data_IF_098539933561
#
_entry.id   IF_098539933561
#
_cell.length_a   1.000
_cell.length_b   1.000
_cell.length_c   1.000
_cell.angle_alpha   90.00
_cell.angle_beta   90.00
_cell.angle_gamma   90.00
#
_symmetry.space_group_name_H-M   'P 1'
#
loop_
_entity.id
_entity.type
_entity.pdbx_description
1 polymer ?
#
# COMPACT_ATOMS: atom_id res chain seq x y z
N UNK A 1 29.56 -28.98 22.32
CA UNK A 1 28.00 -29.32 21.60
C UNK A 1 27.27 -27.85 21.08
N UNK A 2 27.71 -27.51 20.17
CA UNK A 2 27.77 -26.51 19.47
C UNK A 2 27.25 -26.07 17.93
N UNK A 3 26.90 -27.61 17.28
CA UNK A 3 27.35 -27.07 15.70
C UNK A 3 25.85 -28.43 15.55
N UNK A 4 25.17 -28.68 16.00
CA UNK A 4 24.16 -29.56 15.53
C UNK A 4 22.60 -28.26 15.49
N UNK A 5 22.48 -27.11 15.91
CA UNK A 5 21.41 -26.67 16.16
C UNK A 5 21.35 -25.41 15.11
N UNK A 6 22.27 -24.96 14.26
CA UNK A 6 22.49 -24.16 12.73
C UNK A 6 22.15 -24.68 11.63
N UNK A 7 22.36 -26.27 11.72
CA UNK A 7 21.87 -26.71 11.02
C UNK A 7 20.58 -27.48 10.63
N UNK A 8 19.45 -27.32 12.14
CA UNK A 8 18.38 -27.99 12.36
C UNK A 8 17.39 -26.68 11.81
N UNK A 9 17.94 -24.94 11.86
CA UNK A 9 17.47 -24.08 11.32
C UNK A 9 16.99 -23.69 10.38
N UNK A 10 18.21 -23.91 8.92
CA UNK A 10 18.46 -23.80 7.89
C UNK A 10 17.49 -25.08 7.10
N UNK A 11 17.76 -25.95 7.67
CA UNK A 11 16.73 -27.49 6.85
C UNK A 11 14.86 -27.04 7.00
N UNK A 12 14.30 -26.43 8.50
CA UNK A 12 12.98 -25.66 8.30
C UNK A 12 12.95 -24.83 7.97
N UNK A 13 13.98 -23.51 7.66
CA UNK A 13 13.56 -22.32 6.73
C UNK A 13 13.34 -23.00 5.27
N UNK A 14 14.21 -23.93 4.58
CA UNK A 14 14.10 -24.63 3.16
C UNK A 14 12.73 -25.05 3.25
N UNK A 15 11.92 -25.95 4.05
CA UNK A 15 10.65 -26.45 3.78
C UNK A 15 9.93 -26.10 3.79
N UNK A 16 9.68 -24.57 4.62
CA UNK A 16 8.43 -23.65 4.14
C UNK A 16 8.89 -23.07 3.11
N UNK A 17 9.89 -22.59 2.72
CA UNK A 17 10.01 -21.74 1.62
C UNK A 17 9.76 -23.07 0.29
N UNK A 18 10.01 -24.18 0.38
CA UNK A 18 9.58 -25.01 -0.74
C UNK A 18 8.26 -25.09 -0.49
N UNK A 19 7.32 -25.38 0.53
CA UNK A 19 5.91 -25.73 0.84
C UNK A 19 5.22 -24.49 0.25
N UNK A 20 5.79 -23.12 0.12
CA UNK A 20 5.13 -21.99 -0.40
C UNK A 20 5.68 -21.74 -2.21
N UNK A 21 6.79 -22.69 -2.69
CA UNK A 21 7.13 -22.63 -4.24
C UNK A 21 5.93 -23.64 -4.87
N UNK A 22 5.99 -24.90 -4.07
CA UNK A 22 5.09 -25.91 -4.19
C UNK A 22 3.45 -25.39 -4.58
N UNK A 23 3.01 -24.20 -3.58
CA UNK A 23 1.53 -24.24 -3.55
C UNK A 23 1.78 -23.16 -4.75
N UNK A 24 2.45 -22.37 -5.12
CA UNK A 24 2.30 -21.45 -6.39
C UNK A 24 2.34 -21.85 -7.48
N UNK A 25 2.99 -22.87 -7.55
CA UNK A 25 3.06 -23.33 -8.65
C UNK A 25 2.13 -24.53 -9.14
N UNK A 26 1.67 -24.91 -8.20
CA UNK A 26 0.33 -25.76 -8.45
C UNK A 26 -1.05 -24.82 -8.80
N UNK A 27 -1.15 -24.05 -8.04
CA UNK A 27 -1.98 -22.61 -8.14
C UNK A 27 -2.24 -22.45 -9.60
N UNK A 28 -0.81 -22.34 -10.05
CA UNK A 28 -0.54 -21.81 -12.00
C UNK A 28 -0.63 -22.95 -12.73
N UNK A 29 -0.71 -24.45 -12.50
CA UNK A 29 -1.01 -25.04 -13.09
C UNK A 29 -2.57 -25.79 -12.95
N UNK A 30 -2.98 -25.18 -11.72
CA UNK A 30 -5.07 -25.93 -11.87
C UNK A 30 -5.32 -24.43 -12.22
N UNK A 31 -4.74 -23.78 -12.56
CA UNK A 31 -5.75 -22.04 -12.81
C UNK A 31 -5.50 -22.87 -14.79
N UNK A 32 -4.68 -23.16 -15.53
CA UNK A 32 -4.73 -23.76 -16.42
C UNK A 32 -5.47 -24.78 -17.33
N UNK A 33 -5.45 -25.63 -16.22
CA UNK A 33 -6.73 -26.80 -16.12
C UNK A 33 -8.31 -26.83 -16.12
N UNK A 34 -8.65 -25.74 -15.31
CA UNK A 34 -9.78 -25.17 -15.42
C UNK A 34 -10.40 -24.37 -16.73
N UNK A 35 -9.36 -24.07 -17.54
CA UNK A 35 -9.45 -23.19 -18.51
C UNK A 35 -10.96 -23.48 -19.58
N UNK A 36 -11.67 -24.90 -19.88
CA UNK A 36 -12.91 -24.81 -20.04
C UNK A 36 -13.84 -24.62 -19.25
N UNK A 37 -14.33 -24.55 -18.61
CA UNK A 37 -15.74 -24.05 -17.37
C UNK A 37 -15.65 -23.14 -16.99
N UNK A 38 -15.46 -22.10 -17.99
CA UNK A 38 -15.59 -20.44 -18.34
C UNK A 38 -16.11 -19.72 -19.12
N UNK A 39 -17.15 -20.93 -19.92
CA UNK A 39 -17.94 -20.62 -21.28
C UNK A 39 -18.68 -20.30 -20.63
N UNK A 40 -19.30 -18.83 -20.23
CA UNK A 40 -20.38 -18.67 -20.09
C UNK A 40 -20.57 -16.95 -19.58
N UNK A 41 -19.85 -16.09 -20.42
CA UNK A 41 -19.72 -14.72 -20.87
C UNK A 41 -19.24 -14.54 -21.72
N UNK A 42 -20.40 -14.25 -22.60
CA UNK A 42 -20.02 -13.82 -24.07
C UNK A 42 -19.40 -12.55 -24.30
N UNK A 43 -18.32 -12.74 -24.98
CA UNK A 43 -17.33 -11.68 -25.33
C UNK A 43 -17.12 -10.88 -25.99
N UNK A 44 -18.29 -11.04 -26.46
CA UNK A 44 -19.20 -10.04 -27.90
C UNK A 44 -19.62 -8.94 -27.28
N UNK A 45 -20.61 -9.40 -26.43
CA UNK A 45 -21.31 -8.54 -25.18
C UNK A 45 -20.58 -7.32 -24.71
N UNK A 46 -18.68 -7.66 -23.95
CA UNK A 46 -17.82 -6.99 -23.62
C UNK A 46 -17.63 -5.41 -24.69
N UNK A 47 -17.09 -6.27 -25.73
CA UNK A 47 -16.78 -5.54 -26.89
C UNK A 47 -17.77 -4.50 -27.78
N UNK A 48 -18.83 -4.40 -27.17
CA UNK A 48 -19.55 -3.88 -28.07
C UNK A 48 -20.16 -2.46 -27.64
N UNK A 49 -19.94 -2.34 -25.90
CA UNK A 49 -20.07 -1.27 -25.26
C UNK A 49 -18.73 -0.01 -25.75
N UNK A 50 -19.24 0.72 -26.89
CA UNK A 50 -18.20 2.09 -26.69
C UNK A 50 -18.33 3.03 -25.63
N UNK A 51 -17.61 3.47 -24.76
CA UNK A 51 -17.68 3.98 -23.35
C UNK A 51 -17.51 5.38 -23.82
N UNK A 52 -18.53 6.17 -23.91
CA UNK A 52 -18.51 7.36 -23.88
C UNK A 52 -19.23 7.81 -22.74
N UNK A 53 -17.57 7.65 -21.54
CA UNK A 53 -17.74 8.39 -20.12
C UNK A 53 -16.40 8.46 -19.75
N UNK A 54 -15.70 9.06 -19.85
CA UNK A 54 -14.48 9.39 -19.37
C UNK A 54 -14.19 10.04 -17.98
N UNK A 55 -14.38 9.33 -16.90
CA UNK A 55 -14.03 9.85 -15.47
C UNK A 55 -12.77 9.91 -14.98
N UNK A 56 -12.29 11.04 -15.49
CA UNK A 56 -10.75 10.74 -15.47
C UNK A 56 -10.48 11.32 -13.71
N UNK A 57 -9.62 10.31 -13.21
CA UNK A 57 -9.11 11.45 -11.87
C UNK A 57 -8.97 12.79 -12.10
N UNK A 58 -9.13 13.54 -11.53
CA UNK A 58 -8.57 14.92 -10.76
C UNK A 58 -7.40 15.40 -11.53
N UNK A 59 -7.49 16.20 -12.81
CA UNK A 59 -6.67 16.08 -13.05
C UNK A 59 -4.77 16.83 -12.06
N UNK A 60 -3.71 15.83 -12.67
CA UNK A 60 -3.04 16.62 -11.34
C UNK A 60 -2.55 18.24 -11.10
N UNK A 61 -2.48 18.95 -12.02
CA UNK A 61 -1.87 20.01 -12.68
C UNK A 61 -3.22 21.05 -11.74
N UNK A 62 -4.13 20.33 -11.28
CA UNK A 62 -5.27 21.24 -10.53
C UNK A 62 -5.68 20.72 -9.18
N UNK A 63 -4.53 19.66 -8.85
CA UNK A 63 -4.54 19.18 -7.28
C UNK A 63 -2.95 20.17 -6.59
N UNK A 64 -2.13 20.63 -7.54
CA UNK A 64 -1.13 21.46 -7.20
C UNK A 64 -1.28 23.08 -7.05
N UNK A 65 -2.39 23.39 -7.38
CA UNK A 65 -2.50 24.87 -6.97
C UNK A 65 -3.85 25.11 -5.69
N UNK A 66 -3.83 24.22 -4.79
CA UNK A 66 -5.30 24.32 -3.71
C UNK A 66 -3.93 23.98 -2.62
N UNK A 67 -4.03 25.75 -2.05
CA UNK A 67 -3.66 25.80 -0.99
C UNK A 67 -4.22 25.01 0.77
N UNK A 68 -3.35 24.62 1.62
CA UNK A 68 -3.85 23.96 2.60
C UNK A 68 -3.54 25.67 3.49
N UNK A 69 -4.18 26.05 4.43
CA UNK A 69 -3.80 26.83 5.55
C UNK A 69 -2.16 26.55 5.93
N UNK A 70 -1.82 27.93 5.96
CA UNK A 70 -0.21 27.20 6.33
C UNK A 70 -0.58 27.77 8.10
N UNK A 71 -0.25 26.78 8.99
CA UNK A 71 0.10 27.17 10.15
C UNK A 71 1.12 27.46 10.55
N UNK A 72 0.98 28.53 11.07
CA UNK A 72 2.24 29.54 11.77
C UNK A 72 3.33 28.92 12.37
N UNK A 73 3.45 27.70 11.43
CA UNK A 73 5.13 27.20 12.95
C UNK A 73 6.10 27.70 12.51
N UNK A 74 6.90 28.20 13.55
CA UNK A 74 8.54 29.07 13.62
C UNK A 74 9.45 28.97 12.62
N UNK A 75 9.87 29.00 11.76
CA UNK A 75 10.05 28.52 10.25
C UNK A 75 11.60 27.49 10.49
N UNK A 76 12.26 28.11 11.72
CA UNK A 76 14.00 27.85 11.75
C UNK A 76 14.18 26.48 12.60
N UNK A 77 13.54 25.57 13.06
CA UNK A 77 13.97 24.96 14.14
C UNK A 77 13.30 23.43 13.77
N UNK A 78 11.98 23.43 12.34
CA UNK A 78 11.44 22.21 11.89
C UNK A 78 12.71 21.14 11.16
N UNK A 79 12.31 19.47 11.45
CA UNK A 79 13.07 18.90 10.58
C UNK A 79 12.60 19.02 8.65
N UNK A 80 13.94 19.40 7.94
CA UNK A 80 13.65 19.26 6.88
C UNK A 80 13.46 17.98 6.18
N UNK A 81 13.65 17.08 6.88
CA UNK A 81 13.30 15.81 6.36
C UNK A 81 12.35 14.84 6.88
N UNK A 82 11.58 14.23 5.90
CA UNK A 82 10.52 13.46 6.07
C UNK A 82 10.73 11.70 6.46
N UNK A 83 10.09 11.60 7.51
CA UNK A 83 9.71 9.64 7.27
C UNK A 83 8.37 9.72 6.50
N UNK A 84 8.49 9.44 5.25
CA UNK A 84 7.91 8.43 4.57
C UNK A 84 7.12 7.46 4.93
N UNK A 85 5.76 7.12 5.19
CA UNK A 85 5.15 6.02 4.79
C UNK A 85 3.78 5.60 3.38
N UNK A 86 4.15 4.65 3.11
CA UNK A 86 3.31 4.49 1.92
C UNK A 86 2.76 3.12 2.55
N UNK A 87 1.38 3.55 2.57
CA UNK A 87 0.05 2.84 3.30
C UNK A 87 -0.95 2.49 2.23
N UNK A 88 -1.03 1.47 1.56
CA UNK A 88 -2.01 1.29 0.79
C UNK A 88 -1.56 -0.69 0.67
N UNK A 89 -2.79 -1.09 0.40
CA UNK A 89 -3.62 -2.42 0.41
C UNK A 89 -2.30 -2.99 -0.94
N UNK A 90 -2.03 -4.08 -0.99
CA UNK A 90 -1.48 -5.40 -2.14
C UNK A 90 -2.06 -4.67 -3.36
N UNK A 91 -1.72 -4.16 -4.16
CA UNK A 91 -1.87 -4.56 -5.93
C UNK A 91 -2.67 -3.13 -5.94
N UNK A 92 -2.36 -2.10 -5.38
CA UNK A 92 -2.67 -0.68 -5.42
C UNK A 92 -1.41 0.21 -5.85
N UNK A 93 -0.27 -0.32 -6.11
CA UNK A 93 0.70 -0.21 -6.94
C UNK A 93 1.70 0.91 -5.88
N UNK A 94 1.76 0.32 -4.59
CA UNK A 94 2.94 0.35 -3.33
C UNK A 94 4.39 0.52 -3.81
N UNK A 95 4.66 -0.79 -4.79
CA UNK A 95 5.95 -0.40 -5.39
C UNK A 95 6.74 0.52 -6.02
N UNK A 96 5.43 0.48 -6.82
CA UNK A 96 6.10 2.03 -7.95
C UNK A 96 5.87 3.05 -7.65
N UNK A 97 5.04 2.90 -6.40
CA UNK A 97 5.08 4.42 -5.90
C UNK A 97 6.57 4.62 -4.77
N UNK A 98 6.83 3.45 -4.28
CA UNK A 98 8.14 3.50 -3.85
C UNK A 98 9.45 3.96 -4.35
N UNK A 99 9.25 3.22 -5.69
CA UNK A 99 10.49 3.03 -6.46
C UNK A 99 10.65 4.79 -6.78
N UNK A 100 9.52 5.30 -7.04
CA UNK A 100 9.35 6.78 -7.66
C UNK A 100 10.18 7.43 -6.27
N UNK A 101 9.42 7.50 -5.38
CA UNK A 101 9.46 8.03 -4.08
C UNK A 101 11.53 7.89 -4.04
N UNK A 102 11.51 6.92 -4.36
CA UNK A 102 13.73 6.58 -4.32
C UNK A 102 14.24 7.84 -5.25
N UNK A 103 13.27 7.96 -6.36
CA UNK A 103 14.13 8.35 -7.94
C UNK A 103 13.99 9.90 -7.38
N UNK A 104 13.14 10.48 -6.37
CA UNK A 104 12.78 11.99 -5.72
C UNK A 104 13.99 11.82 -4.46
N UNK A 105 14.62 10.94 -4.40
CA UNK A 105 15.92 11.15 -3.66
C UNK A 105 15.76 10.48 -2.09
N UNK A 106 14.14 9.89 -1.71
CA UNK A 106 14.38 9.16 -0.35
C UNK A 106 14.65 7.86 -0.68
N UNK A 107 15.76 7.62 0.67
CA UNK A 107 15.94 6.73 0.91
C UNK A 107 15.38 5.62 1.72
N UNK A 108 15.49 4.26 1.37
CA UNK A 108 14.58 3.54 1.13
C UNK A 108 15.26 2.05 2.43
N UNK A 109 16.53 2.57 2.73
CA UNK A 109 17.43 1.39 2.85
C UNK A 109 18.47 0.69 2.16
N UNK A 110 19.38 -0.09 2.60
CA UNK A 110 20.51 -1.03 1.36
C UNK A 110 19.93 -1.87 0.85
N UNK A 111 20.09 -1.91 -0.64
CA UNK A 111 19.57 -2.99 -1.35
C UNK A 111 19.60 -4.18 -0.58
N UNK A 112 20.66 -4.68 0.16
CA UNK A 112 20.55 -5.67 0.74
C UNK A 112 19.50 -6.19 1.81
N UNK A 113 18.90 -4.59 2.58
CA UNK A 113 18.39 -4.64 3.48
C UNK A 113 16.57 -5.00 2.81
N UNK A 114 16.68 -4.91 1.78
CA UNK A 114 14.95 -4.69 1.21
C UNK A 114 14.96 -6.44 0.83
N UNK A 115 13.15 -6.55 0.97
CA UNK A 115 13.01 -7.59 -0.21
C UNK A 115 12.52 -7.31 -1.74
N UNK A 116 12.95 -8.47 -2.21
CA UNK A 116 12.84 -8.38 -4.07
C UNK A 116 12.27 -9.66 -4.74
N UNK A 117 11.31 -9.66 -5.26
CA UNK A 117 10.57 -10.59 -6.15
C UNK A 117 11.91 -10.99 -7.28
N UNK A 118 12.24 -12.40 -7.11
CA UNK A 118 13.27 -13.14 -8.17
C UNK A 118 12.57 -13.06 -9.42
N UNK A 119 13.29 -12.27 -10.30
CA UNK A 119 12.61 -12.57 -11.57
C UNK A 119 11.79 -10.96 -11.99
N UNK A 120 11.60 -10.27 -10.87
CA UNK A 120 10.86 -8.93 -10.51
C UNK A 120 11.22 -7.31 -9.97
N UNK A 121 12.70 -7.63 -10.66
CA UNK A 121 13.33 -6.97 -9.87
C UNK A 121 12.41 -5.08 -9.59
N UNK A 122 11.46 -5.05 -10.01
CA UNK A 122 10.61 -3.39 -9.38
C UNK A 122 9.47 -4.47 -8.59
N UNK A 123 9.31 -5.11 -8.19
CA UNK A 123 8.63 -6.14 -7.16
C UNK A 123 8.87 -6.11 -5.75
N UNK A 124 8.18 -5.31 -5.03
CA UNK A 124 9.10 -5.43 -3.56
C UNK A 124 9.87 -4.40 -3.51
N UNK A 125 10.17 -3.61 -2.29
CA UNK A 125 11.07 -2.95 -1.41
C UNK A 125 10.71 -2.70 0.31
N UNK A 126 9.90 -3.56 0.18
CA UNK A 126 9.85 -3.57 1.74
C UNK A 126 10.87 -3.65 2.34
N UNK A 127 11.57 -3.08 3.67
CA UNK A 127 12.62 -3.28 4.61
C UNK A 127 12.50 -4.19 5.22
N UNK A 128 13.22 -5.60 4.86
CA UNK A 128 13.34 -6.52 5.50
C UNK A 128 13.17 -6.85 6.76
N UNK A 129 13.50 -6.21 7.91
CA UNK A 129 13.28 -5.97 9.36
C UNK A 129 12.13 -5.64 10.03
N UNK A 130 11.48 -4.48 8.73
CA UNK A 130 10.29 -4.17 9.50
C UNK A 130 8.76 -5.34 8.69
N UNK A 131 9.38 -5.66 7.77
CA UNK A 131 7.94 -6.49 7.46
C UNK A 131 8.24 -8.17 8.53
N UNK A 132 9.40 -8.29 8.71
CA UNK A 132 9.29 -9.67 9.76
C UNK A 132 8.77 -9.35 11.39
N UNK A 133 9.23 -8.09 11.17
CA UNK A 133 8.17 -7.67 13.06
C UNK A 133 6.79 -7.31 12.88
N UNK A 134 6.31 -6.91 11.55
CA UNK A 134 5.39 -6.59 11.31
C UNK A 134 4.77 -7.93 11.14
N UNK A 135 5.07 -9.15 10.52
CA UNK A 135 4.23 -10.31 10.43
C UNK A 135 4.19 -10.92 11.90
N UNK A 136 5.28 -10.74 12.18
CA UNK A 136 5.07 -11.93 13.73
C UNK A 136 4.33 -11.07 14.59
N UNK A 137 4.09 -9.96 14.65
CA UNK A 137 2.80 -9.20 15.35
C UNK A 137 1.53 -9.53 14.58
N UNK A 138 1.63 -9.58 13.40
CA UNK A 138 0.46 -9.28 12.74
C UNK A 138 -0.21 -11.24 12.79
N UNK A 139 0.66 -12.07 13.14
CA UNK A 139 0.36 -13.56 13.13
C UNK A 139 -0.23 -13.77 14.55
N UNK A 140 -0.01 -12.86 15.51
CA UNK A 140 -0.55 -12.80 17.02
C UNK A 140 -1.86 -12.12 16.95
N UNK A 141 -1.94 -11.21 16.40
CA UNK A 141 -3.05 -9.88 16.07
C UNK A 141 -4.18 -10.58 15.17
N UNK A 142 -3.88 -11.75 14.27
CA UNK A 142 -4.63 -11.83 13.39
C UNK A 142 -6.01 -12.87 13.68
N UNK A 143 -7.32 -12.87 13.05
CA UNK A 143 -7.93 -13.77 13.48
C UNK A 143 -7.29 -15.06 12.54
N UNK A 144 -7.25 -16.21 13.72
CA UNK A 144 -6.49 -17.38 13.45
C UNK A 144 -7.75 -18.00 12.22
N UNK A 145 -8.86 -18.08 12.20
CA UNK A 145 -9.59 -18.20 11.20
C UNK A 145 -9.27 -18.05 9.72
N UNK A 146 -8.64 -16.75 9.37
CA UNK A 146 -8.85 -16.00 8.50
C UNK A 146 -7.65 -16.21 7.74
N UNK A 147 -7.10 -16.71 6.23
CA UNK A 147 -5.38 -16.63 5.97
C UNK A 147 -4.84 -15.29 7.08
N UNK A 148 -3.55 -15.87 7.29
CA UNK A 148 -2.26 -14.89 8.46
C UNK A 148 -1.73 -13.46 6.84
N UNK A 149 -1.66 -14.39 6.17
CA UNK A 149 -1.32 -12.90 5.29
C UNK A 149 -1.57 -11.88 5.00
N UNK A 150 -3.10 -11.77 4.68
CA UNK A 150 -3.96 -10.72 4.43
C UNK A 150 -3.75 -9.86 5.84
N UNK A 151 -3.69 -10.16 6.64
CA UNK A 151 -4.07 -9.67 8.76
C UNK A 151 -5.16 -9.53 8.49
N UNK A 152 -6.18 -10.36 7.99
CA UNK A 152 -7.83 -9.92 8.34
C UNK A 152 -8.29 -10.05 9.02
N UNK A 153 -9.20 -8.91 10.02
CA UNK A 153 -9.28 -9.22 11.36
C UNK A 153 -8.32 -9.52 12.15
N UNK A 154 -7.64 -8.23 12.19
CA UNK A 154 -5.93 -8.10 12.68
C UNK A 154 -6.90 -6.86 13.81
N UNK A 155 -6.82 -7.19 15.35
CA UNK A 155 -7.12 -6.38 15.94
C UNK A 155 -5.72 -6.03 17.21
N UNK A 156 -5.53 -4.53 17.74
CA UNK A 156 -4.68 -4.07 18.28
C UNK A 156 -4.58 -5.04 19.59
N UNK A 157 -5.46 -5.01 20.17
CA UNK A 157 -5.73 -5.34 21.47
C UNK A 157 -5.45 -7.05 21.92
N UNK A 158 -5.74 -7.81 20.65
CA UNK A 158 -5.41 -9.37 20.66
C UNK A 158 -3.84 -9.56 21.43
N UNK A 159 -3.40 -8.78 21.37
CA UNK A 159 -1.79 -9.06 21.58
C UNK A 159 -1.86 -8.32 23.39
N UNK A 160 -1.00 -8.59 24.00
CA UNK A 160 -0.91 -8.62 25.70
C UNK A 160 -0.16 -7.07 25.58
N UNK A 161 -0.19 -6.03 26.43
CA UNK A 161 0.19 -4.88 26.99
C UNK A 161 1.63 -4.98 26.96
N UNK A 162 1.97 -5.88 27.40
CA UNK A 162 3.83 -6.00 27.41
C UNK A 162 4.41 -6.56 25.98
N UNK A 163 3.76 -7.05 25.09
CA UNK A 163 3.57 -7.14 23.44
C UNK A 163 3.17 -6.21 22.57
N UNK A 164 2.34 -5.32 23.34
CA UNK A 164 2.35 -4.22 22.20
C UNK A 164 3.53 -2.95 22.55
N UNK A 165 4.09 -3.12 24.03
CA UNK A 165 4.85 -2.04 24.23
C UNK A 165 6.29 -2.63 23.33
N UNK A 166 6.90 -4.10 23.63
CA UNK A 166 7.47 -4.69 22.91
C UNK A 166 7.54 -4.15 21.15
N UNK A 167 6.69 -4.63 20.71
CA UNK A 167 6.20 -4.00 19.24
C UNK A 167 6.83 -2.72 19.01
N UNK A 168 6.14 -1.73 19.90
CA UNK A 168 6.55 -0.39 19.63
C UNK A 168 8.17 0.14 19.84
N UNK A 169 8.39 -0.43 20.85
CA UNK A 169 9.81 -0.26 21.14
C UNK A 169 10.62 -0.89 20.00
N UNK A 170 10.11 -2.46 18.94
CA UNK A 170 10.86 -2.74 18.17
C UNK A 170 10.83 -1.73 16.61
N UNK A 171 9.50 -1.03 16.58
CA UNK A 171 9.11 -0.16 15.85
C UNK A 171 9.85 1.06 16.02
N UNK A 172 10.28 1.85 17.15
CA UNK A 172 11.37 2.49 17.25
C UNK A 172 12.54 2.26 17.06
N UNK A 173 13.51 1.03 17.00
CA UNK A 173 14.52 0.70 16.26
C UNK A 173 14.99 0.47 15.09
N UNK A 174 13.23 0.05 14.25
CA UNK A 174 13.63 0.22 12.54
C UNK A 174 13.29 1.51 12.23
N UNK A 175 13.07 2.45 12.80
CA UNK A 175 13.14 4.40 12.16
C UNK A 175 14.79 4.58 12.84
N UNK A 176 15.19 4.53 14.07
CA UNK A 176 16.15 4.42 14.77
C UNK A 176 17.50 4.56 13.31
N UNK A 177 17.20 3.08 13.11
CA UNK A 177 18.00 2.58 11.96
C UNK A 177 17.88 3.45 10.67
N UNK A 178 16.49 3.66 10.00
CA UNK A 178 16.23 4.13 8.99
C UNK A 178 16.69 5.70 9.03
N UNK A 179 16.78 6.20 10.01
CA UNK A 179 17.24 7.43 10.26
C UNK A 179 19.37 7.41 10.24
N UNK A 180 19.56 6.48 11.06
CA UNK A 180 20.72 6.52 10.61
C UNK A 180 21.40 6.00 9.53
N UNK A 181 21.05 5.47 8.45
CA UNK A 181 21.16 5.19 7.20
C UNK A 181 20.80 6.58 6.35
N UNK A 182 19.84 7.28 6.86
CA UNK A 182 19.60 8.27 5.88
C UNK A 182 19.88 9.30 6.08
N UNK A 183 20.95 9.53 7.35
CA UNK A 183 21.60 10.99 7.68
C UNK A 183 20.16 11.53 8.35
N UNK A 184 20.79 13.06 8.96
CA UNK A 184 19.96 13.75 9.53
C UNK A 184 19.39 14.66 8.28
N UNK A 185 19.59 15.16 7.36
CA UNK A 185 19.03 16.28 5.99
C UNK A 185 18.38 15.29 5.06
N UNK A 186 18.59 13.67 4.92
CA UNK A 186 17.60 13.05 3.73
C UNK A 186 16.71 12.12 4.57
N UNK A 187 15.66 12.55 3.91
CA UNK A 187 13.78 11.96 3.80
C UNK A 187 14.22 10.50 3.24
N UNK A 188 13.48 9.18 4.23
CA UNK A 188 13.42 7.99 3.80
C UNK A 188 12.12 8.20 3.71
N UNK A 189 11.85 6.75 3.06
CA UNK A 189 10.50 5.94 2.52
C UNK A 189 10.62 4.62 3.12
N UNK A 190 9.31 4.07 4.04
CA UNK A 190 9.21 2.77 4.48
C UNK A 190 7.83 2.57 3.99
N UNK A 191 8.17 0.66 2.90
CA UNK A 191 6.56 0.54 2.40
C UNK A 191 6.27 -0.80 3.03
N UNK A 192 5.14 -0.87 3.38
CA UNK A 192 4.99 -2.47 3.44
C UNK A 192 3.26 -2.46 3.51
N UNK A 193 3.06 -3.03 2.39
CA UNK A 193 1.45 -3.00 1.89
C UNK A 193 0.10 -3.22 3.49
N UNK A 194 0.82 -3.99 3.96
CA UNK A 194 0.13 -4.07 5.45
C UNK A 194 0.35 -3.23 6.95
N UNK A 195 1.10 -2.14 6.20
CA UNK A 195 1.75 -0.84 7.00
C UNK A 195 0.63 -0.14 7.66
N UNK A 196 -0.89 0.02 6.71
CA UNK A 196 -1.68 0.76 6.80
C UNK A 196 -2.59 0.05 8.22
N UNK A 197 -2.45 -1.34 8.56
CA UNK A 197 -2.70 -1.50 9.70
C UNK A 197 -2.20 -1.05 10.78
N UNK A 198 -0.93 -0.77 10.65
CA UNK A 198 0.01 -0.47 12.07
C UNK A 198 0.74 0.61 11.59
N UNK A 199 0.08 1.65 10.99
CA UNK A 199 0.77 2.84 10.51
C UNK A 199 0.69 3.84 11.67
N UNK A 200 0.00 3.89 12.81
CA UNK A 200 -0.28 4.56 14.19
C UNK A 200 1.03 4.31 14.98
N UNK A 201 1.35 3.10 15.16
CA UNK A 201 2.47 2.58 15.81
C UNK A 201 4.01 3.39 15.39
N UNK A 202 4.00 3.52 13.75
CA UNK A 202 5.19 3.96 13.12
C UNK A 202 4.99 5.59 13.40
N UNK A 203 4.00 5.96 12.89
CA UNK A 203 4.16 7.42 12.67
C UNK A 203 3.94 7.81 14.32
N UNK A 204 3.51 7.67 15.30
CA UNK A 204 3.69 7.85 16.70
C UNK A 204 5.33 8.13 17.47
N UNK A 205 6.18 7.43 16.67
CA UNK A 205 7.50 6.88 17.11
C UNK A 205 8.15 7.74 16.51
N UNK A 206 7.96 8.31 15.31
CA UNK A 206 8.61 10.00 14.62
C UNK A 206 8.95 10.99 15.10
N UNK A 207 9.67 11.33 15.49
CA UNK A 207 9.78 12.73 16.74
C UNK A 207 10.55 13.33 16.26
N UNK A 208 11.87 13.59 15.41
CA UNK A 208 13.03 13.87 14.67
C UNK A 208 12.62 14.50 12.89
N UNK A 209 11.77 14.01 11.74
CA UNK A 209 11.30 14.52 11.01
C UNK A 209 9.42 14.42 10.93
N UNK A 210 9.65 14.90 9.60
CA UNK A 210 8.45 15.24 9.26
C UNK A 210 7.52 14.11 9.12
N UNK A 211 5.83 14.40 9.31
CA UNK A 211 5.52 12.71 9.14
C UNK A 211 4.91 12.53 8.07
N UNK A 212 4.62 11.85 6.94
CA UNK A 212 4.36 12.12 5.68
C UNK A 212 3.71 10.52 5.25
N UNK A 213 2.44 10.78 5.06
CA UNK A 213 1.12 9.69 4.57
C UNK A 213 0.99 9.65 3.54
N UNK A 214 1.54 8.62 2.43
CA UNK A 214 1.34 8.34 0.94
C UNK A 214 0.56 7.42 0.46
N UNK A 215 -1.01 7.55 0.32
CA UNK A 215 -1.90 6.47 0.03
C UNK A 215 -2.29 6.51 -1.27
N UNK A 216 -2.08 5.08 -2.25
CA UNK A 216 -2.21 5.29 -3.45
C UNK A 216 -3.83 4.58 -3.30
N UNK A 217 -4.48 5.45 -4.01
CA UNK A 217 -5.55 5.00 -4.13
C UNK A 217 -5.99 4.29 -5.39
N UNK A 218 -6.70 2.78 -5.59
CA UNK A 218 -6.70 2.12 -6.47
C UNK A 218 -9.11 2.09 -6.66
N UNK A 219 -9.31 1.37 -8.09
CA UNK A 219 -10.64 0.69 -7.69
C UNK A 219 -10.83 -0.22 -7.12
N UNK A 220 -11.76 -0.20 -6.03
CA UNK A 220 -11.93 -1.26 -5.06
C UNK A 220 -11.97 -2.27 -5.55
N UNK A 221 -12.52 -2.22 -6.87
CA UNK A 221 -13.03 -3.51 -7.09
C UNK A 221 -11.84 -4.72 -8.49
N UNK A 222 -11.37 -3.28 -8.59
CA UNK A 222 -9.56 -4.08 -9.15
C UNK A 222 -8.75 -4.46 -8.20
N UNK A 223 -8.95 -3.88 -7.09
CA UNK A 223 -8.12 -4.86 -5.96
C UNK A 223 -8.42 -5.85 -5.28
N UNK A 224 -10.00 -6.28 -5.15
CA UNK A 224 -10.38 -7.13 -4.32
C UNK A 224 -10.56 -8.32 -5.30
N UNK A 225 -10.99 -7.91 -7.21
CA UNK A 225 -10.54 -8.87 -7.83
C UNK A 225 -9.05 -9.66 -8.07
N UNK A 226 -8.16 -8.83 -8.25
CA UNK A 226 -7.09 -9.00 -8.27
C UNK A 226 -6.62 -9.62 -6.98
N UNK A 227 -7.30 -9.32 -5.94
CA UNK A 227 -6.96 -10.10 -4.47
C UNK A 227 -7.28 -11.80 -4.39
N UNK A 228 -8.48 -12.11 -4.60
CA UNK A 228 -9.18 -13.27 -4.88
C UNK A 228 -8.06 -14.56 -5.28
N UNK A 229 -7.47 -14.63 -5.66
CA UNK A 229 -5.92 -15.76 -6.26
C UNK A 229 -5.67 -15.75 -5.22
N UNK A 230 -5.31 -14.58 -4.27
CA UNK A 230 -4.04 -14.74 -2.87
C UNK A 230 -4.92 -15.10 -1.36
N UNK A 231 -6.26 -15.08 -1.75
CA UNK A 231 -6.57 -14.75 -0.45
C UNK A 231 -7.61 -16.44 -0.13
N UNK A 232 -6.78 -17.37 -0.52
CA UNK A 232 -7.61 -19.08 -0.33
C UNK A 232 -9.09 -18.95 -1.20
N UNK A 233 -9.34 -17.91 -2.49
CA UNK A 233 -10.50 -17.93 -2.98
C UNK A 233 -11.73 -17.27 -2.19
N UNK A 234 -11.23 -16.14 -1.39
CA UNK A 234 -12.55 -15.27 -0.56
C UNK A 234 -13.10 -15.09 -1.76
N UNK A 235 -14.56 -14.74 -1.16
CA UNK A 235 -15.48 -14.54 -2.56
C UNK A 235 -15.36 -13.00 -2.37
N UNK A 236 -15.69 -11.91 -3.57
CA UNK A 236 -15.29 -10.67 -3.21
C UNK A 236 -15.63 -9.90 -2.68
N UNK A 237 -16.49 -9.76 -2.08
CA UNK A 237 -17.36 -8.90 -0.64
C UNK A 237 -16.25 -9.31 0.68
N UNK A 238 -15.78 -10.20 1.03
CA UNK A 238 -14.79 -10.72 1.40
C UNK A 238 -13.54 -9.37 1.45
N UNK A 239 -12.86 -10.03 0.17
CA UNK A 239 -11.92 -9.15 -0.33
C UNK A 239 -12.08 -7.43 -0.37
N UNK A 240 -13.82 -7.01 -0.74
CA UNK A 240 -14.18 -5.31 -0.43
C UNK A 240 -13.67 -5.28 0.48
N UNK A 241 -14.19 -6.01 2.05
CA UNK A 241 -14.33 -5.51 3.21
C UNK A 241 -12.91 -5.31 3.87
N UNK A 242 -12.22 -6.33 3.40
CA UNK A 242 -10.35 -6.17 3.31
C UNK A 242 -9.67 -4.75 2.79
N UNK A 243 -10.58 -4.74 1.74
CA UNK A 243 -10.01 -2.88 1.13
C UNK A 243 -10.72 -2.14 1.94
N UNK A 244 -11.68 -2.09 2.33
CA UNK A 244 -12.37 -0.89 2.88
C UNK A 244 -11.33 -0.65 4.42
N UNK A 245 -10.90 -2.15 4.99
CA UNK A 245 -10.79 -1.84 6.19
C UNK A 245 -9.17 -1.68 5.95
N UNK A 246 -8.23 -1.67 5.40
CA UNK A 246 -7.22 -1.20 5.00
C UNK A 246 -7.18 0.29 5.12
N UNK A 247 -7.88 0.80 3.57
CA UNK A 247 -7.77 2.40 3.90
C UNK A 247 -8.73 3.02 5.13
N UNK A 248 -8.95 2.64 5.35
CA UNK A 248 -10.15 3.22 6.80
C UNK A 248 -9.14 3.14 7.94
N UNK A 249 -8.54 2.19 8.31
CA UNK A 249 -7.29 1.95 8.95
C UNK A 249 -5.61 3.22 8.76
N UNK A 250 -5.38 3.17 7.08
CA UNK A 250 -4.30 4.01 6.56
C UNK A 250 -4.82 5.33 7.09
N UNK A 251 -6.07 5.93 6.74
CA UNK A 251 -6.46 7.50 6.72
C UNK A 251 -6.51 7.95 8.24
N UNK A 252 -7.28 6.69 9.45
CA UNK A 252 -7.80 6.72 10.20
C UNK A 252 -5.79 7.02 11.36
N UNK A 253 -5.15 6.08 11.15
CA UNK A 253 -4.10 6.14 11.89
C UNK A 253 -2.94 7.58 11.20
N UNK A 254 -3.44 8.03 9.99
CA UNK A 254 -2.53 9.09 9.70
C UNK A 254 -2.85 11.18 10.16
N UNK A 255 -4.57 10.80 10.20
CA UNK A 255 -5.04 11.55 10.82
C UNK A 255 -4.88 12.29 12.77
N UNK A 256 -4.94 10.33 13.33
CA UNK A 256 -4.71 10.73 14.12
C UNK A 256 -3.03 11.01 15.10
N UNK A 257 -2.50 10.77 14.08
CA UNK A 257 -0.39 11.31 14.29
C UNK A 257 -0.56 12.27 13.95
N UNK A 258 -1.01 13.36 13.17
CA UNK A 258 -1.07 14.68 12.32
C UNK A 258 -0.27 14.59 11.43
N UNK A 259 -0.22 12.72 10.47
CA UNK A 259 0.84 13.34 9.52
C UNK A 259 0.17 13.90 7.96
N UNK A 260 0.98 14.48 7.48
CA UNK A 260 0.64 15.16 6.29
C UNK A 260 0.03 13.94 4.84
N UNK A 261 -1.22 13.91 4.71
CA UNK A 261 -1.48 12.70 3.45
C UNK A 261 -1.56 13.18 2.03
N UNK A 262 -0.85 12.60 1.52
CA UNK A 262 -0.67 12.86 -0.16
C UNK A 262 -1.56 11.85 -0.26
N UNK A 263 -2.60 11.77 -1.48
CA UNK A 263 -3.22 10.98 -1.92
C UNK A 263 -2.42 10.61 -3.55
N UNK A 264 -2.65 9.72 -3.89
CA UNK A 264 -2.04 9.03 -4.83
C UNK A 264 -2.65 8.44 -6.30
N UNK A 265 -3.42 8.71 -7.01
CA UNK A 265 -3.81 7.69 -7.97
C UNK A 265 -3.11 6.45 -9.02
N UNK A 266 -3.59 5.37 -8.70
CA UNK A 266 -3.36 4.15 -9.14
C UNK A 266 -3.26 4.50 -10.84
N UNK A 267 -4.25 4.80 -11.20
CA UNK A 267 -4.45 5.18 -12.73
C UNK A 267 -3.67 6.36 -13.08
N UNK A 268 -3.39 7.17 -12.65
CA UNK A 268 -2.28 8.36 -13.18
C UNK A 268 -0.85 8.00 -12.67
N UNK A 269 -0.54 7.05 -11.82
CA UNK A 269 0.92 6.17 -11.72
C UNK A 269 0.84 4.98 -13.20
N UNK A 270 -0.33 5.03 -13.75
CA UNK A 270 0.15 3.57 -15.12
C UNK A 270 0.23 4.69 -16.30
N UNK A 271 -0.76 5.52 -16.18
CA UNK A 271 -0.75 6.83 -17.24
C UNK A 271 -0.06 7.76 -17.16
N UNK A 272 0.40 8.81 -16.28
CA UNK A 272 0.80 9.97 -16.51
C UNK A 272 2.27 9.50 -15.43
N UNK A 273 2.88 8.75 -15.34
CA UNK A 273 3.92 8.43 -14.12
C UNK A 273 4.60 10.10 -14.14
N UNK A 274 5.12 10.39 -15.04
CA UNK A 274 6.01 11.86 -14.98
C UNK A 274 5.23 13.48 -14.33
N UNK A 275 3.82 13.07 -15.00
CA UNK A 275 3.53 13.70 -14.00
C UNK A 275 3.31 13.52 -12.49
N UNK A 276 2.98 12.14 -12.02
CA UNK A 276 2.82 11.87 -10.73
C UNK A 276 4.09 12.48 -10.09
N UNK A 277 5.22 12.54 -10.70
CA UNK A 277 6.76 12.96 -10.46
C UNK A 277 6.79 13.62 -10.12
N UNK A 278 5.92 14.77 -10.82
CA UNK A 278 5.97 16.26 -10.39
C UNK A 278 5.23 16.64 -9.43
N UNK A 279 3.79 15.99 -9.71
CA UNK A 279 2.87 16.68 -8.25
C UNK A 279 3.43 15.89 -6.79
N UNK A 280 4.18 14.84 -7.12
CA UNK A 280 4.38 14.25 -5.52
C UNK A 280 5.61 14.86 -5.06
N UNK A 281 6.17 15.56 -6.25
CA UNK A 281 7.55 16.46 -5.54
C UNK A 281 6.98 18.03 -4.74
N UNK A 282 6.08 18.38 -5.84
CA UNK A 282 5.43 19.59 -5.46
C UNK A 282 5.03 19.69 -4.06
N UNK A 283 4.05 18.30 -3.91
CA UNK A 283 3.27 18.33 -2.49
C UNK A 283 4.21 17.95 -1.25
N UNK A 284 5.77 17.07 -1.95
CA UNK A 284 6.06 17.06 -0.81
C UNK A 284 7.13 18.23 -0.24
N UNK A 285 7.41 19.16 -1.68
CA UNK A 285 8.20 20.76 -0.97
C UNK A 285 7.01 21.47 -0.44
N UNK A 286 5.70 21.18 -0.69
CA UNK A 286 4.89 22.41 0.13
C UNK A 286 4.86 21.93 2.10
N UNK A 287 5.25 20.18 1.82
CA UNK A 287 5.08 20.20 3.16
C UNK A 287 6.43 20.29 3.96
N UNK A 288 6.97 20.92 3.40
CA UNK A 288 7.99 21.46 4.01
C UNK A 288 9.06 20.56 3.81
N UNK A 289 9.32 19.59 2.66
CA UNK A 289 10.39 18.46 3.09
C UNK A 289 11.61 19.04 2.17
N UNK A 290 12.72 19.14 2.47
CA UNK A 290 14.08 19.99 1.63
C UNK A 290 14.46 18.30 1.02
N UNK A 291 15.86 18.57 0.30
CA UNK A 291 16.96 17.75 -0.54
C UNK A 291 15.79 16.50 -1.20
N UNK A 292 14.53 16.75 -1.59
CA UNK A 292 13.81 16.06 -2.84
C UNK A 292 14.41 17.32 -3.96
N UNK A 293 14.59 15.95 -5.49
CA UNK A 293 14.36 16.83 -6.30
C UNK A 293 13.58 15.94 -7.43
N UNK A 294 13.38 16.25 -8.29
CA UNK A 294 12.68 16.34 -9.46
C UNK A 294 13.64 15.90 -10.76
N UNK A 295 13.67 14.65 -11.21
CA UNK A 295 14.35 14.14 -12.53
C UNK A 295 13.92 15.55 -13.65
N UNK A 296 14.83 15.52 -15.04
CA UNK A 296 14.21 15.76 -16.03
C UNK A 296 13.78 14.70 -16.84
N UNK A 297 12.12 15.10 -17.51
CA UNK A 297 11.60 14.02 -17.94
C UNK A 297 12.35 12.73 -19.01
N UNK A 298 13.60 13.19 -19.48
CA UNK A 298 14.60 12.13 -20.38
C UNK A 298 15.22 11.42 -19.23
N UNK A 299 15.62 12.27 -18.23
CA UNK A 299 16.10 11.57 -17.14
C UNK A 299 15.31 10.17 -16.15
N UNK A 300 14.21 10.70 -16.40
CA UNK A 300 12.87 10.00 -15.59
C UNK A 300 12.50 8.64 -16.47
N UNK A 301 12.17 8.79 -17.78
CA UNK A 301 11.90 7.81 -18.67
C UNK A 301 13.13 6.98 -18.94
N UNK A 302 14.48 7.23 -19.09
CA UNK A 302 15.66 6.23 -19.00
C UNK A 302 15.85 5.56 -17.28
N UNK A 303 15.90 6.06 -17.06
CA UNK A 303 15.83 5.74 -15.47
C UNK A 303 14.69 4.41 -15.03
N UNK A 304 13.60 5.17 -14.97
CA UNK A 304 12.37 4.67 -14.26
C UNK A 304 11.22 4.30 -15.24
N UNK A 305 10.71 4.38 -16.37
CA UNK A 305 9.64 3.78 -17.70
C UNK A 305 10.66 2.32 -17.44
N UNK A 306 12.22 2.31 -17.86
CA UNK A 306 12.37 1.50 -18.47
C UNK A 306 12.96 0.11 -17.79
N UNK A 307 12.66 0.80 -16.36
CA UNK A 307 12.97 -0.91 -15.31
C UNK A 307 11.29 -0.96 -15.43
N UNK A 308 10.05 -0.12 -15.10
CA UNK A 308 8.92 -0.37 -15.11
C UNK A 308 8.37 -1.02 -15.94
N UNK A 309 7.88 -0.17 -16.93
CA UNK A 309 7.25 -0.67 -18.25
C UNK A 309 8.11 -1.46 -19.18
N UNK A 310 7.77 -2.74 -19.53
CA UNK A 310 8.17 -3.74 -20.48
C UNK A 310 7.34 -3.36 -21.72
N UNK A 311 7.53 -2.57 -22.34
CA UNK A 311 7.12 -2.16 -23.71
C UNK A 311 6.10 -3.56 -24.27
N UNK A 312 6.79 -4.64 -23.93
CA UNK A 312 6.18 -5.88 -24.64
C UNK A 312 4.92 -6.27 -23.61
N UNK A 313 4.40 -6.09 -22.63
CA UNK A 313 3.75 -6.58 -21.67
C UNK A 313 2.79 -4.86 -21.27
N UNK A 314 2.14 -4.44 -22.04
CA UNK A 314 1.49 -3.14 -21.92
C UNK A 314 1.17 -3.38 -20.51
N UNK A 315 1.01 -2.53 -19.15
CA UNK A 315 -0.05 -2.44 -18.29
C UNK A 315 -1.54 -2.48 -18.54
N UNK A 316 -1.95 -3.43 -18.67
CA UNK A 316 -3.55 -3.28 -19.01
C UNK A 316 -4.18 -2.47 -17.90
N UNK A 317 -4.94 -1.19 -18.13
CA UNK A 317 -5.60 -0.13 -16.96
C UNK A 317 -7.06 -0.27 -17.56
N UNK A 318 -7.99 -1.22 -16.60
CA UNK A 318 -9.51 -0.76 -17.07
C UNK A 318 -9.74 0.38 -17.16
N UNK A 319 -10.37 0.63 -18.01
CA UNK A 319 -10.81 2.02 -18.34
C UNK A 319 -12.24 2.46 -17.59
N UNK A 320 -12.58 1.00 -16.93
CA UNK A 320 -14.01 1.48 -16.46
C UNK A 320 -13.62 1.84 -15.13
N UNK A 321 -13.50 3.04 -14.88
CA UNK A 321 -13.74 3.99 -13.82
C UNK A 321 -15.06 4.12 -13.13
N UNK A 322 -15.07 3.28 -12.18
CA UNK A 322 -16.10 4.16 -10.75
C UNK A 322 -17.86 3.40 -10.89
N UNK A 323 -18.43 4.34 -12.05
CA UNK A 323 -19.50 4.79 -11.79
C UNK A 323 -20.04 3.33 -12.09
N UNK A 324 -20.01 2.65 -13.38
CA UNK A 324 -21.05 1.64 -14.13
C UNK A 324 -20.59 0.11 -13.31
N UNK A 325 -20.02 0.28 -12.61
CA UNK A 325 -19.31 -0.97 -11.74
C UNK A 325 -19.60 -0.75 -10.02
N UNK A 326 -19.80 0.29 -10.04
CA UNK A 326 -20.46 0.70 -8.66
C UNK A 326 -21.95 0.23 -8.27
N UNK A 327 -22.69 0.70 -9.60
CA UNK A 327 -24.07 0.37 -10.08
C UNK A 327 -24.55 -1.30 -10.15
N UNK A 328 -23.31 -1.37 -11.16
CA UNK A 328 -23.47 -3.44 -11.04
C UNK A 328 -23.31 -4.37 -9.64
N UNK A 329 -22.79 -3.06 -8.69
CA UNK A 329 -22.43 -3.79 -7.33
C UNK A 329 -23.24 -3.63 -6.59
N UNK A 330 -24.30 -2.42 -6.47
CA UNK A 330 -25.46 -2.06 -5.70
C UNK A 330 -25.49 -3.28 -4.69
N UNK A 331 -24.86 -3.51 -3.14
CA UNK A 331 -25.14 -4.59 -2.39
C UNK A 331 -24.18 -5.20 -1.95
N UNK A 332 -23.25 -5.17 -2.84
CA UNK A 332 -21.67 -5.44 -1.91
C UNK A 332 -20.80 -5.17 -1.43
N UNK A 333 -20.63 -3.78 -1.78
CA UNK A 333 -19.64 -2.87 -1.41
C UNK A 333 -20.46 -1.53 -0.52
N UNK A 334 -19.77 -1.66 0.93
CA UNK A 334 -20.43 -1.24 2.24
C UNK A 334 -20.88 0.30 1.66
N UNK A 335 -21.67 1.14 2.37
CA UNK A 335 -21.88 2.49 2.16
C UNK A 335 -20.57 3.15 3.19
N UNK A 336 -19.67 2.77 3.81
CA UNK A 336 -18.26 3.03 4.06
C UNK A 336 -17.48 2.92 3.15
N UNK A 337 -17.40 1.91 2.70
CA UNK A 337 -16.45 1.61 1.76
C UNK A 337 -16.57 2.30 0.38
N UNK A 338 -17.82 2.68 -0.48
CA UNK A 338 -18.55 3.81 -0.70
C UNK A 338 -18.02 4.92 -0.87
N UNK A 339 -18.02 5.31 0.28
CA UNK A 339 -17.68 7.07 1.33
C UNK A 339 -16.32 7.02 1.11
N UNK A 340 -15.47 6.07 1.39
CA UNK A 340 -13.76 6.06 1.42
C UNK A 340 -13.32 6.26 -0.36
N UNK A 341 -13.96 5.21 -0.94
CA UNK A 341 -13.68 5.43 -2.40
C UNK A 341 -14.05 6.96 -2.70
N UNK A 342 -15.39 7.24 -2.67
CA UNK A 342 -15.65 8.86 -3.28
C UNK A 342 -14.32 9.51 -2.78
N UNK A 343 -14.14 9.70 -1.18
CA UNK A 343 -12.84 10.49 -0.68
C UNK A 343 -11.89 10.51 -1.26
N UNK A 344 -11.61 9.04 -2.07
CA UNK A 344 -10.00 9.05 -2.39
C UNK A 344 -9.70 9.16 -3.79
N UNK A 345 -11.44 9.46 -4.63
CA UNK A 345 -11.26 9.58 -6.13
C UNK A 345 -11.28 11.23 -5.86
N UNK A 346 -11.94 11.22 -5.24
CA UNK A 346 -11.87 13.26 -5.23
C UNK A 346 -10.63 13.84 -4.78
N UNK A 347 -10.38 13.26 -4.06
CA UNK A 347 -8.65 14.18 -3.33
C UNK A 347 -8.89 14.27 -1.84
N UNK A 348 -10.51 14.23 -1.48
CA UNK A 348 -11.39 15.33 -0.71
C UNK A 348 -11.72 14.39 0.86
N UNK A 349 -10.19 13.68 1.81
CA UNK A 349 -10.23 13.16 2.63
C UNK A 349 -11.25 13.71 3.52
N UNK A 350 -11.46 14.71 4.00
CA UNK A 350 -12.01 15.84 5.14
C UNK A 350 -13.69 15.57 4.62
N UNK A 351 -14.37 14.99 3.60
CA UNK A 351 -15.66 14.32 3.67
C UNK A 351 -15.51 13.66 4.47
N UNK A 352 -14.83 12.82 4.91
CA UNK A 352 -14.66 11.61 5.92
C UNK A 352 -14.91 12.20 7.70
N UNK A 353 -16.36 11.49 7.95
CA UNK A 353 -15.86 11.65 9.56
C UNK A 353 -15.04 10.96 10.82
N UNK A 354 -14.55 11.19 11.32
CA UNK A 354 -13.64 10.50 12.18
C UNK A 354 -14.39 8.69 12.94
N UNK A 355 -15.76 9.22 12.87
CA UNK A 355 -16.77 7.47 13.19
C UNK A 355 -17.05 6.64 12.13
N UNK A 356 -16.65 7.37 11.13
CA UNK A 356 -16.48 6.49 9.64
C UNK A 356 -15.48 5.99 9.59
N UNK A 357 -14.13 6.67 10.40
CA UNK A 357 -12.69 5.87 10.45
C UNK A 357 -12.32 5.08 11.33
N UNK A 358 -13.60 4.55 11.95
CA UNK A 358 -13.41 3.73 13.22
C UNK A 358 -13.31 2.32 13.35
N UNK A 359 -12.50 1.32 12.92
CA UNK A 359 -12.18 0.42 12.36
C UNK A 359 -13.58 -0.63 12.86
N UNK A 360 -14.16 -1.34 11.89
CA UNK A 360 -14.88 -2.57 12.68
C UNK A 360 -14.49 -3.09 13.28
N UNK A 361 -15.11 -3.04 14.84
CA UNK A 361 -14.61 -3.73 16.14
C UNK A 361 -15.38 -5.14 15.88
N UNK A 362 -14.71 -6.48 14.92
CA UNK A 362 -15.59 -7.48 14.71
C UNK A 362 -15.92 -8.21 15.46
N UNK A 363 -17.34 -7.97 15.87
CA UNK A 363 -17.91 -8.78 16.61
C UNK A 363 -18.38 -9.35 15.84
N UNK A 364 -18.58 -10.36 14.83
CA UNK A 364 -19.42 -10.90 13.86
C UNK A 364 -19.85 -12.15 14.02
N UNK A 365 -21.31 -12.16 14.71
CA UNK A 365 -21.63 -14.04 14.88
C UNK A 365 -21.75 -13.96 13.19
N UNK A 366 -21.22 -15.03 12.39
CA UNK A 366 -21.86 -15.76 11.27
C UNK A 366 -20.61 -16.94 10.88
N UNK A 367 -21.34 -18.03 11.22
CA UNK A 367 -22.03 -19.09 10.61
C UNK A 367 -23.38 -19.40 11.96
N UNK A 368 -24.41 -19.70 10.79
CA UNK A 368 -25.18 -20.25 11.56
C UNK A 368 -25.45 -21.89 11.39
#
# INVERSE_FOLDING_TARGET
MGNANVFALRTTMYRHFWLFYVACVFCFCVGILVGPWLRGVDREALDSVKPEYVISPTPLHALSSSSHPSVNASADDAPGAAAVLVTGMHHTGTSILTLLLMNLGLEAGRRSDLLFLPGNKVKYFELARAEHLNEDFLLKTTDKTNPPWPAYGHEWDRASLQEQTQYVLEVKKVLDWLDTYAGPEKSWVLKDPRLCLLAEAYLTQVTNRKRICIIPHRDPIEVASRFVPFARGWPLETNLELWEEYNVRAIQACRRTGATIIQVSHFQMMTEPYELAKYLHAKLVDAGVKGVFLPSEDGFQKRFLKLWFNPDKPYRVSPTGGAEVLSKLEGMISTRAKRVWEAQRTYNLEMLSDAELIPKSWTHPRFE
#
